data_IF_865487827340
#
_entry.id   IF_865487827340
#
_cell.length_a   1.000
_cell.length_b   1.000
_cell.length_c   1.000
_cell.angle_alpha   90.00
_cell.angle_beta   90.00
_cell.angle_gamma   90.00
#
_symmetry.space_group_name_H-M   'P 1'
#
loop_
_entity.id
_entity.type
_entity.pdbx_description
1 polymer ?
#
# COMPACT_ATOMS: atom_id res chain seq x y z
N UNK A 1 6.61 10.52 -63.71
CA UNK A 1 6.73 9.54 -62.67
C UNK A 1 7.95 10.11 -61.82
N UNK A 2 7.51 10.38 -60.76
CA UNK A 2 8.58 10.79 -59.43
C UNK A 2 9.10 9.19 -59.95
N UNK A 3 11.11 9.58 -59.64
CA UNK A 3 11.74 8.68 -60.00
C UNK A 3 12.38 8.15 -58.53
N UNK A 4 12.32 8.29 -57.33
CA UNK A 4 12.69 8.31 -56.18
C UNK A 4 12.21 9.62 -55.21
N UNK A 5 12.27 8.68 -54.06
CA UNK A 5 12.08 9.40 -52.65
C UNK A 5 13.47 9.04 -52.14
N UNK A 6 14.24 10.48 -51.51
CA UNK A 6 15.65 10.12 -50.68
C UNK A 6 15.43 11.44 -49.61
N UNK A 7 15.78 10.61 -48.19
CA UNK A 7 15.93 11.55 -46.73
C UNK A 7 17.90 11.53 -46.48
N UNK A 8 18.02 12.15 -46.28
CA UNK A 8 19.53 12.94 -46.41
C UNK A 8 20.34 11.80 -47.00
N UNK A 9 20.16 11.98 -48.92
CA UNK A 9 20.72 11.29 -49.34
C UNK A 9 20.60 9.96 -49.43
N UNK A 10 19.70 8.88 -48.24
CA UNK A 10 19.60 7.72 -48.59
C UNK A 10 17.97 7.37 -49.58
N UNK A 11 18.29 7.01 -50.22
CA UNK A 11 17.08 6.28 -51.00
C UNK A 11 16.17 5.50 -50.48
N UNK A 12 15.00 5.59 -50.28
CA UNK A 12 13.65 5.23 -49.27
C UNK A 12 12.98 4.32 -50.63
N UNK A 13 12.89 4.61 -51.68
CA UNK A 13 12.40 3.78 -52.43
C UNK A 13 12.74 4.58 -54.35
N UNK A 14 12.94 3.28 -55.09
CA UNK A 14 13.44 3.72 -56.42
C UNK A 14 12.67 3.19 -57.62
N UNK A 15 11.20 2.92 -56.82
CA UNK A 15 10.38 2.60 -58.49
C UNK A 15 9.12 2.65 -57.72
N UNK A 16 9.10 4.18 -57.68
CA UNK A 16 7.15 4.72 -57.75
C UNK A 16 6.39 4.59 -58.93
N UNK A 17 5.20 3.80 -58.56
CA UNK A 17 4.53 3.33 -59.41
C UNK A 17 2.67 4.12 -59.15
N UNK A 18 1.83 4.55 -59.66
CA UNK A 18 0.83 4.93 -59.23
C UNK A 18 -0.14 4.07 -58.39
N UNK A 19 -0.24 4.50 -57.14
CA UNK A 19 -0.88 4.11 -55.76
C UNK A 19 -0.04 3.10 -55.08
N UNK A 20 1.35 3.34 -55.09
CA UNK A 20 2.59 3.40 -54.11
C UNK A 20 2.61 3.76 -52.51
N UNK A 21 2.97 3.06 -52.08
CA UNK A 21 2.78 3.14 -50.16
C UNK A 21 4.40 3.29 -49.74
N UNK A 22 4.71 3.36 -48.83
CA UNK A 22 6.17 2.98 -47.87
C UNK A 22 5.53 2.21 -47.37
N UNK A 23 6.06 0.86 -47.50
CA UNK A 23 5.80 -0.04 -46.00
C UNK A 23 6.51 0.09 -44.84
N UNK A 24 6.48 -0.03 -43.91
CA UNK A 24 7.03 -0.28 -43.03
C UNK A 24 8.56 -0.92 -42.81
N UNK A 25 9.30 -1.84 -43.89
CA UNK A 25 10.07 -2.53 -44.60
C UNK A 25 10.87 -1.60 -45.17
N UNK A 26 10.38 -0.70 -45.92
CA UNK A 26 11.04 0.65 -47.08
C UNK A 26 11.25 1.34 -45.54
N UNK A 27 10.57 2.19 -44.99
CA UNK A 27 10.87 3.22 -43.61
C UNK A 27 11.93 2.50 -42.54
N UNK A 28 12.18 0.88 -42.23
CA UNK A 28 12.78 0.31 -41.39
C UNK A 28 14.59 0.48 -42.10
N UNK A 29 14.32 0.76 -43.25
CA UNK A 29 15.69 0.44 -44.14
C UNK A 29 16.38 2.30 -44.59
N UNK A 30 15.84 3.41 -44.75
CA UNK A 30 16.25 4.62 -44.35
C UNK A 30 17.45 5.27 -43.59
N UNK A 31 18.57 3.98 -43.51
CA UNK A 31 20.16 4.72 -42.36
C UNK A 31 19.28 4.61 -40.94
N UNK A 32 20.21 4.38 -40.03
CA UNK A 32 20.20 4.93 -38.97
C UNK A 32 19.22 5.60 -37.97
N UNK A 33 18.30 6.77 -38.57
CA UNK A 33 17.46 7.34 -38.28
C UNK A 33 16.06 6.57 -37.55
N UNK A 34 15.27 5.64 -38.27
CA UNK A 34 14.33 5.27 -37.55
C UNK A 34 14.70 3.85 -36.85
N UNK A 35 15.71 3.41 -36.91
CA UNK A 35 15.96 2.32 -35.73
C UNK A 35 16.69 2.70 -34.57
N UNK A 36 17.13 4.13 -34.75
CA UNK A 36 17.48 4.85 -33.68
C UNK A 36 16.40 5.14 -32.90
N UNK A 37 15.02 5.64 -33.80
CA UNK A 37 13.93 6.14 -32.83
C UNK A 37 13.46 4.75 -32.49
N UNK A 38 13.43 3.97 -32.82
CA UNK A 38 12.69 2.29 -32.16
C UNK A 38 13.66 1.92 -31.24
N UNK A 39 14.40 2.33 -31.46
CA UNK A 39 15.31 2.11 -29.64
C UNK A 39 15.18 2.68 -29.03
N UNK A 40 15.44 4.11 -29.11
CA UNK A 40 15.38 4.87 -28.10
C UNK A 40 13.88 4.67 -27.62
N UNK A 41 12.75 4.23 -28.57
CA UNK A 41 11.08 3.97 -27.93
C UNK A 41 11.16 2.95 -26.90
N UNK A 42 11.79 1.48 -27.57
CA UNK A 42 11.65 0.42 -26.84
C UNK A 42 12.80 0.32 -25.70
N UNK A 43 13.83 1.52 -25.09
CA UNK A 43 14.18 1.90 -23.83
C UNK A 43 13.88 2.80 -23.11
N UNK A 44 12.03 3.41 -23.58
CA UNK A 44 11.60 4.20 -23.03
C UNK A 44 11.07 3.03 -22.14
N UNK A 45 10.88 3.07 -20.39
CA UNK A 45 10.36 1.99 -18.94
C UNK A 45 8.87 2.72 -19.70
N UNK A 46 8.30 1.31 -19.15
CA UNK A 46 6.56 1.20 -19.93
C UNK A 46 5.49 2.11 -19.02
N UNK A 47 5.70 3.15 -19.04
CA UNK A 47 4.93 4.42 -18.39
C UNK A 47 3.78 4.59 -19.38
N UNK A 48 2.76 3.82 -19.07
CA UNK A 48 1.39 3.91 -20.11
C UNK A 48 1.01 5.08 -19.29
N UNK A 49 0.20 5.64 -20.85
CA UNK A 49 -1.36 6.07 -19.85
C UNK A 49 -2.43 5.61 -19.58
N UNK A 50 -2.86 6.12 -18.23
CA UNK A 50 -3.55 5.38 -17.42
C UNK A 50 -4.91 5.74 -18.46
N UNK A 51 -5.77 5.07 -17.69
CA UNK A 51 -7.82 5.72 -18.30
C UNK A 51 -7.78 7.35 -18.47
N UNK A 52 -7.61 7.63 -16.94
CA UNK A 52 -7.37 9.30 -17.08
C UNK A 52 -5.80 9.56 -17.87
N UNK A 53 -6.51 10.74 -18.63
CA UNK A 53 -5.00 11.33 -19.57
C UNK A 53 -4.33 11.67 -19.05
N UNK A 54 -4.37 12.35 -17.50
CA UNK A 54 -3.37 12.83 -16.88
C UNK A 54 -2.41 11.93 -15.87
N UNK A 55 -2.66 10.74 -15.60
CA UNK A 55 -2.05 9.33 -14.89
C UNK A 55 -0.84 8.63 -15.84
N UNK A 56 0.74 8.56 -15.22
CA UNK A 56 1.45 7.69 -15.55
C UNK A 56 1.12 6.62 -14.62
N UNK A 57 0.66 5.28 -15.63
CA UNK A 57 0.39 3.71 -15.49
C UNK A 57 1.99 3.05 -15.39
N UNK A 58 2.50 2.44 -14.26
CA UNK A 58 3.42 1.79 -14.41
C UNK A 58 3.09 0.00 -14.24
N UNK A 59 3.09 -0.35 -15.15
CA UNK A 59 2.30 -2.31 -15.32
C UNK A 59 3.36 -3.21 -15.13
N UNK A 60 4.22 -2.81 -15.47
CA UNK A 60 5.80 -4.20 -15.82
C UNK A 60 6.93 -3.41 -14.89
N UNK A 61 7.66 -4.57 -14.13
CA UNK A 61 8.80 -4.91 -13.75
C UNK A 61 9.12 -4.33 -12.33
N UNK A 62 10.22 -3.29 -11.73
CA UNK A 62 9.94 -2.43 -10.44
C UNK A 62 10.02 -1.21 -10.37
N UNK A 63 9.89 -0.38 -9.45
CA UNK A 63 9.66 1.08 -9.68
C UNK A 63 11.23 1.66 -8.30
N UNK A 64 12.11 2.20 -9.14
CA UNK A 64 13.01 2.85 -7.84
C UNK A 64 12.78 4.30 -8.32
N UNK A 65 12.71 4.67 -6.72
CA UNK A 65 13.04 6.35 -6.67
C UNK A 65 14.21 6.56 -5.63
N UNK A 66 15.50 7.10 -6.38
CA UNK A 66 16.99 7.47 -5.48
C UNK A 66 17.55 6.16 -5.61
N UNK A 67 17.12 5.35 -6.37
CA UNK A 67 17.99 3.72 -6.21
C UNK A 67 17.15 3.35 -7.79
N UNK A 68 18.45 2.64 -8.22
CA UNK A 68 18.82 2.05 -9.56
C UNK A 68 18.64 0.78 -9.82
N UNK A 69 18.51 -0.07 -8.43
CA UNK A 69 18.49 -1.44 -8.48
C UNK A 69 17.73 -1.92 -7.24
N UNK A 70 16.09 -1.24 -7.79
CA UNK A 70 15.12 -1.74 -6.98
C UNK A 70 14.90 -2.84 -6.96
N UNK A 71 14.65 -3.72 -5.39
CA UNK A 71 14.59 -5.34 -5.19
C UNK A 71 13.22 -5.50 -4.68
N UNK A 72 12.23 -4.52 -4.72
CA UNK A 72 11.14 -4.87 -4.57
C UNK A 72 10.12 -3.97 -5.31
N UNK A 73 8.61 -3.96 -5.92
CA UNK A 73 7.92 -3.68 -6.82
C UNK A 73 7.74 -1.97 -6.75
N UNK A 74 8.26 -1.53 -5.65
CA UNK A 74 8.02 0.20 -5.44
C UNK A 74 9.39 0.32 -4.42
N UNK A 75 10.54 0.87 -4.53
CA UNK A 75 11.44 1.14 -3.72
C UNK A 75 12.56 2.18 -3.70
N UNK A 76 12.02 2.88 -2.91
CA UNK A 76 12.39 4.16 -2.42
C UNK A 76 13.71 4.89 -1.58
N UNK A 77 14.41 4.68 -1.79
CA UNK A 77 15.88 5.59 -0.86
C UNK A 77 15.25 6.94 -0.90
N UNK A 78 14.51 6.68 0.05
CA UNK A 78 14.62 8.82 0.29
C UNK A 78 12.79 8.99 0.90
N UNK A 79 12.02 10.13 1.28
CA UNK A 79 11.17 10.29 2.26
C UNK A 79 10.28 9.91 1.08
N UNK A 80 8.94 9.63 1.31
CA UNK A 80 7.41 9.36 0.86
C UNK A 80 6.10 10.21 1.56
N UNK A 81 5.85 10.90 0.73
CA UNK A 81 5.16 11.77 0.97
C UNK A 81 3.58 10.93 0.84
N UNK A 82 3.12 10.35 1.85
CA UNK A 82 1.94 9.56 1.88
C UNK A 82 0.97 10.27 2.69
N UNK A 83 -0.36 9.74 2.13
CA UNK A 83 -1.59 11.04 2.26
C UNK A 83 -2.15 9.57 2.24
N UNK A 84 -3.39 9.41 3.49
CA UNK A 84 -4.33 8.17 3.83
C UNK A 84 -5.13 8.70 4.38
N UNK A 85 -6.28 9.61 4.24
CA UNK A 85 -7.81 9.94 5.50
C UNK A 85 -7.68 9.06 6.21
N UNK A 86 -7.54 9.29 7.41
CA UNK A 86 -7.28 9.07 8.55
C UNK A 86 -9.20 8.73 9.34
N UNK A 87 -10.21 8.77 8.44
CA UNK A 87 -11.57 8.71 8.25
C UNK A 87 -12.27 7.33 8.68
N UNK A 88 -11.56 6.21 8.11
CA UNK A 88 -11.89 4.51 7.78
C UNK A 88 -11.98 3.71 8.83
N UNK A 89 -12.06 3.94 10.38
CA UNK A 89 -12.11 3.45 11.09
C UNK A 89 -13.11 2.82 11.54
N UNK A 90 -13.60 1.64 12.01
CA UNK A 90 -14.71 1.13 11.86
C UNK A 90 -14.23 -0.24 13.80
N UNK A 91 -16.05 0.64 14.11
CA UNK A 91 -16.00 0.24 16.02
C UNK A 91 -15.79 -1.21 16.14
N UNK A 92 -14.94 -1.76 16.92
CA UNK A 92 -14.56 -2.74 17.63
C UNK A 92 -15.81 -3.42 18.24
N UNK A 93 -16.12 -5.06 17.47
CA UNK A 93 -17.26 -5.81 18.30
C UNK A 93 -15.94 -6.43 19.73
N UNK A 94 -16.73 -5.81 20.50
CA UNK A 94 -16.02 -5.93 21.66
C UNK A 94 -16.37 -7.68 22.70
N UNK A 95 -15.69 -7.85 23.32
CA UNK A 95 -16.04 -8.82 24.40
C UNK A 95 -17.15 -8.67 24.90
N UNK A 96 -17.89 -9.60 25.86
CA UNK A 96 -18.62 -9.38 27.52
C UNK A 96 -18.36 -8.41 28.24
N UNK A 97 -19.37 -7.26 28.46
CA UNK A 97 -19.22 -6.06 29.49
C UNK A 97 -17.67 -5.37 29.13
N UNK A 98 -17.25 -5.52 27.77
CA UNK A 98 -16.00 -4.74 27.36
C UNK A 98 -16.63 -3.24 26.54
N UNK A 99 -16.70 -2.36 26.81
CA UNK A 99 -16.59 -1.21 26.75
C UNK A 99 -15.88 0.05 25.79
N UNK A 100 -15.81 0.80 25.32
CA UNK A 100 -15.29 2.30 25.10
C UNK A 100 -15.31 3.16 26.42
N UNK A 101 -13.98 3.25 26.74
CA UNK A 101 -13.79 4.39 28.07
C UNK A 101 -14.62 5.31 27.66
N UNK A 102 -14.36 6.04 26.61
CA UNK A 102 -15.65 7.42 26.37
C UNK A 102 -15.75 7.45 25.03
N UNK A 103 -17.16 7.63 24.91
CA UNK A 103 -17.69 7.95 23.54
C UNK A 103 -17.44 9.28 22.85
N UNK A 104 -17.48 9.79 23.81
CA UNK A 104 -17.10 11.67 23.28
C UNK A 104 -15.56 11.77 22.89
N UNK A 105 -15.80 11.95 21.17
CA UNK A 105 -13.90 11.81 20.65
C UNK A 105 -13.30 13.09 20.84
N UNK A 106 -13.63 14.13 21.87
CA UNK A 106 -12.93 14.94 22.44
C UNK A 106 -12.01 14.96 23.50
N UNK A 107 -12.23 13.67 24.17
CA UNK A 107 -11.44 13.36 25.49
C UNK A 107 -10.87 11.72 25.12
N UNK A 108 -11.29 10.50 25.16
CA UNK A 108 -10.61 9.63 24.49
C UNK A 108 -11.22 8.71 23.42
N UNK A 109 -9.89 8.28 22.81
CA UNK A 109 -10.84 7.95 21.04
C UNK A 109 -11.39 6.44 21.45
N UNK A 110 -12.34 5.89 20.84
CA UNK A 110 -13.59 4.58 20.89
C UNK A 110 -12.34 3.94 20.44
N UNK A 111 -12.51 2.65 21.36
CA UNK A 111 -11.71 1.34 20.61
C UNK A 111 -12.22 1.31 18.99
N UNK A 112 -11.22 1.31 18.11
CA UNK A 112 -11.64 0.87 16.92
C UNK A 112 -10.71 0.44 15.90
N UNK A 113 -10.78 -0.20 14.67
CA UNK A 113 -9.66 -0.89 13.57
C UNK A 113 -9.60 -0.14 12.42
N UNK A 114 -8.24 -0.31 11.59
CA UNK A 114 -8.74 0.23 10.48
C UNK A 114 -7.45 -1.08 9.59
N UNK A 115 -7.69 -1.22 8.09
CA UNK A 115 -6.49 -1.10 7.64
C UNK A 115 -6.32 -0.67 6.56
N UNK A 116 -4.73 -0.53 6.20
CA UNK A 116 -4.27 0.03 4.56
C UNK A 116 -3.34 -0.72 4.33
N UNK A 117 -3.99 -1.33 2.79
CA UNK A 117 -3.03 -2.19 2.28
C UNK A 117 -3.08 -3.40 3.35
N UNK A 118 -1.98 -3.89 3.56
CA UNK A 118 -1.75 -5.00 4.54
C UNK A 118 -1.74 -5.06 6.08
N UNK A 119 -1.22 -3.37 6.45
CA UNK A 119 -1.42 -2.97 7.64
C UNK A 119 -2.14 -2.40 8.59
N UNK A 120 -2.78 -3.09 9.48
CA UNK A 120 -3.33 -3.11 10.53
C UNK A 120 -2.89 -2.16 11.85
N UNK A 121 -4.60 -1.42 12.30
CA UNK A 121 -3.87 -0.57 12.94
C UNK A 121 -5.44 -0.81 14.05
N UNK A 122 -4.97 -0.54 15.45
CA UNK A 122 -5.93 -0.74 16.51
C UNK A 122 -5.58 0.70 17.39
N UNK A 123 -6.69 0.98 17.95
CA UNK A 123 -6.70 2.33 18.58
C UNK A 123 -7.85 2.39 19.66
N UNK A 124 -7.65 3.00 20.54
CA UNK A 124 -8.16 3.44 21.41
C UNK A 124 -8.58 3.21 22.58
N UNK A 125 -9.01 3.87 23.81
CA UNK A 125 -9.17 2.70 25.42
C UNK A 125 -10.07 2.37 25.78
N UNK A 126 -9.96 0.72 25.89
CA UNK A 126 -10.93 -0.36 26.55
C UNK A 126 -11.16 0.18 27.66
N UNK A 127 -12.55 -0.43 28.53
CA UNK A 127 -12.65 -0.42 29.79
C UNK A 127 -13.63 -1.77 30.17
N UNK A 128 -13.83 -2.41 31.10
CA UNK A 128 -14.59 -3.11 31.41
C UNK A 128 -15.27 -3.22 32.56
N UNK A 129 -16.62 -3.02 32.71
CA UNK A 129 -17.42 -2.73 34.30
C UNK A 129 -16.54 -3.40 35.16
N UNK A 130 -16.22 -4.39 35.49
CA UNK A 130 -15.34 -4.95 36.44
C UNK A 130 -14.10 -5.20 36.78
N UNK A 131 -13.32 -4.48 35.88
CA UNK A 131 -11.92 -4.48 35.43
C UNK A 131 -11.67 -5.58 35.01
N UNK A 132 -10.80 -5.88 33.92
CA UNK A 132 -9.94 -6.95 33.60
C UNK A 132 -9.06 -7.85 33.97
N UNK A 133 -8.87 -9.11 34.28
CA UNK A 133 -8.57 -9.74 34.66
C UNK A 133 -7.48 -10.65 33.60
N UNK A 134 -6.33 -11.22 33.78
CA UNK A 134 -5.19 -11.26 33.59
C UNK A 134 -6.18 -12.64 32.23
N UNK A 135 -5.67 -12.44 31.09
CA UNK A 135 -5.96 -12.97 29.96
C UNK A 135 -7.14 -12.68 29.05
N UNK A 136 -8.02 -11.87 29.76
CA UNK A 136 -9.50 -10.81 29.54
C UNK A 136 -9.22 -10.84 28.14
N UNK A 137 -10.23 -11.47 26.99
CA UNK A 137 -10.58 -11.27 26.00
C UNK A 137 -10.88 -9.80 26.19
N UNK A 138 -10.83 -8.36 24.87
CA UNK A 138 -11.04 -7.32 24.86
C UNK A 138 -11.55 -7.21 23.80
N UNK A 139 -12.05 -7.64 22.45
CA UNK A 139 -12.28 -7.42 21.41
C UNK A 139 -11.54 -8.69 20.19
N UNK A 140 -12.66 -9.22 19.05
CA UNK A 140 -12.45 -10.18 18.19
C UNK A 140 -11.72 -9.45 17.01
N UNK A 141 -11.19 -9.25 16.34
CA UNK A 141 -10.94 -8.74 15.11
C UNK A 141 -11.77 -9.53 13.95
N UNK A 142 -12.17 -8.86 12.74
CA UNK A 142 -13.36 -10.16 11.88
C UNK A 142 -11.96 -10.71 10.82
N UNK A 143 -12.24 -11.62 10.17
CA UNK A 143 -11.26 -12.13 8.86
C UNK A 143 -11.08 -10.82 8.26
N UNK A 144 -9.14 -11.12 8.01
CA UNK A 144 -8.89 -10.17 7.14
C UNK A 144 -8.20 -9.13 7.54
N UNK A 145 -8.38 -9.07 9.14
CA UNK A 145 -7.82 -8.00 10.08
C UNK A 145 -7.06 -8.87 10.67
N UNK A 146 -6.70 -9.78 10.86
CA UNK A 146 -6.00 -10.62 12.43
C UNK A 146 -4.30 -10.47 11.30
N UNK A 147 -3.35 -10.97 12.20
CA UNK A 147 -1.89 -11.03 12.14
C UNK A 147 -1.96 -12.91 11.72
N UNK A 148 -1.27 -13.29 10.65
CA UNK A 148 -0.95 -14.73 10.30
C UNK A 148 -0.55 -15.68 11.34
N UNK A 149 0.53 -14.82 12.44
CA UNK A 149 0.95 -15.39 13.65
C UNK A 149 1.01 -14.69 15.02
N UNK A 150 0.59 -15.21 16.59
CA UNK A 150 0.47 -14.28 17.71
C UNK A 150 1.60 -13.36 17.20
N UNK A 151 1.12 -11.84 17.75
CA UNK A 151 2.25 -10.99 17.97
C UNK A 151 1.56 -10.14 19.67
N UNK A 152 2.78 -9.77 20.21
CA UNK A 152 2.83 -9.34 21.66
C UNK A 152 3.07 -7.64 21.40
N UNK A 153 2.41 -6.90 22.10
CA UNK A 153 2.29 -5.49 22.58
C UNK A 153 2.46 -5.00 23.64
N UNK A 154 3.58 -4.23 24.06
CA UNK A 154 3.24 -3.15 25.35
C UNK A 154 2.32 -2.06 25.53
N UNK A 155 1.70 -2.28 26.21
CA UNK A 155 0.16 -1.56 26.44
C UNK A 155 0.43 -0.34 27.53
N UNK A 156 -0.54 0.62 27.78
CA UNK A 156 -0.56 1.22 29.17
C UNK A 156 -1.41 0.91 29.56
N UNK A 157 -1.93 0.39 30.40
CA UNK A 157 -2.93 0.45 31.57
C UNK A 157 -3.00 1.37 32.85
N UNK A 158 -4.26 1.50 33.12
CA UNK A 158 -4.64 2.49 34.59
C UNK A 158 -5.03 1.58 35.53
N UNK A 159 -4.49 2.39 36.31
CA UNK A 159 -4.93 1.94 38.07
C UNK A 159 -4.20 0.40 38.95
N UNK A 160 -3.11 -0.15 37.79
CA UNK A 160 -2.37 -0.81 38.31
C UNK A 160 -0.53 -0.56 38.14
N UNK A 161 0.08 -0.76 39.32
CA UNK A 161 1.13 -0.70 39.63
C UNK A 161 2.06 -1.80 39.01
N UNK A 162 3.28 -2.01 38.26
CA UNK A 162 3.43 -0.57 37.16
C UNK A 162 2.03 -0.37 35.94
N UNK A 163 1.89 0.49 35.62
CA UNK A 163 1.00 0.92 34.66
C UNK A 163 1.18 0.51 32.87
N UNK A 164 1.43 -1.10 33.16
CA UNK A 164 2.25 -1.80 31.56
C UNK A 164 1.47 -3.03 31.85
N UNK A 165 0.93 -3.33 30.04
CA UNK A 165 0.44 -4.68 30.11
C UNK A 165 0.60 -5.33 29.30
N UNK A 166 0.99 -6.39 29.05
CA UNK A 166 1.02 -7.02 27.51
C UNK A 166 -0.32 -7.31 27.11
N UNK A 167 -0.57 -6.99 26.00
CA UNK A 167 -1.72 -7.17 24.93
C UNK A 167 -1.38 -7.86 23.68
N UNK A 168 -1.75 -8.96 23.98
CA UNK A 168 -2.05 -10.33 22.39
C UNK A 168 -2.50 -10.10 21.71
N UNK A 169 -2.40 -10.09 19.94
CA UNK A 169 -3.40 -10.38 18.89
C UNK A 169 -3.26 -11.31 18.19
N UNK A 170 -3.99 -12.21 18.54
CA UNK A 170 -3.86 -14.12 17.79
C UNK A 170 -4.29 -14.33 16.47
N UNK A 171 -4.07 -14.89 16.25
CA UNK A 171 -3.99 -15.54 14.54
C UNK A 171 -5.73 -15.88 14.32
N UNK A 172 -6.53 -16.03 15.22
CA UNK A 172 -8.09 -16.13 15.35
C UNK A 172 -8.06 -14.93 15.42
N UNK A 173 -7.62 -13.71 15.61
CA UNK A 173 -7.91 -12.70 15.81
C UNK A 173 -8.97 -11.94 17.21
N UNK A 174 -8.13 -12.67 18.14
CA UNK A 174 -8.41 -12.32 19.66
C UNK A 174 -7.57 -11.44 19.98
N UNK A 175 -8.04 -10.69 20.64
CA UNK A 175 -6.77 -9.01 21.59
C UNK A 175 -7.42 -9.23 23.15
N UNK A 176 -6.14 -9.75 23.44
CA UNK A 176 -6.56 -10.11 25.19
C UNK A 176 -5.51 -9.43 25.67
N UNK A 177 -5.70 -8.75 26.75
CA UNK A 177 -4.69 -8.09 28.30
C UNK A 177 -4.54 -9.50 28.49
N UNK A 178 -2.82 -9.23 29.14
CA UNK A 178 -2.46 -10.82 29.85
C UNK A 178 -2.31 -10.29 31.60
N UNK A 179 -2.54 -9.39 31.57
CA UNK A 179 -2.35 -9.15 33.44
C UNK A 179 -3.95 -8.40 33.52
N UNK A 180 -3.92 -7.85 34.89
CA UNK A 180 -5.27 -7.34 35.60
C UNK A 180 -5.54 -5.93 34.97
N UNK A 181 -6.03 -5.31 34.77
CA UNK A 181 -6.20 -3.88 34.32
C UNK A 181 -7.44 -3.52 34.61
N UNK A 182 -7.39 -2.21 34.99
CA UNK A 182 -9.31 -1.08 35.04
C UNK A 182 -9.23 -0.63 33.13
N UNK A 183 -8.29 -0.33 32.53
CA UNK A 183 -8.69 0.61 31.28
C UNK A 183 -7.24 0.20 30.67
N UNK A 184 -7.48 -0.55 29.31
CA UNK A 184 -6.15 -1.02 28.22
C UNK A 184 -5.96 -0.05 27.19
N UNK A 185 -5.12 0.47 26.72
CA UNK A 185 -5.15 1.13 25.67
C UNK A 185 -4.32 0.63 24.73
N UNK A 186 -5.07 0.89 23.28
CA UNK A 186 -4.70 -0.35 22.52
C UNK A 186 -3.80 0.76 21.35
N UNK A 187 -3.81 2.17 21.28
CA UNK A 187 -3.34 2.88 20.50
C UNK A 187 -1.28 2.17 19.99
N UNK A 188 -1.25 2.60 18.75
CA UNK A 188 0.30 1.91 18.62
C UNK A 188 -0.03 0.54 18.19
N UNK A 189 -0.99 -0.36 18.37
CA UNK A 189 -1.43 -2.09 18.25
C UNK A 189 -1.05 -1.73 16.67
N UNK A 190 -0.03 -2.15 15.57
CA UNK A 190 0.10 -2.04 14.33
C UNK A 190 1.19 -3.42 14.03
N UNK A 191 0.02 -4.04 13.04
CA UNK A 191 0.96 -5.28 12.29
C UNK A 191 0.41 -5.77 10.93
N UNK A 192 1.35 -6.25 9.92
CA UNK A 192 0.82 -6.83 8.48
C UNK A 192 -0.23 -8.36 8.89
N UNK A 193 -1.00 -8.04 7.98
CA UNK A 193 -1.82 -9.38 7.41
C UNK A 193 -1.26 -10.06 6.92
N UNK A 194 0.21 -10.48 6.71
CA UNK A 194 0.48 -10.99 5.57
C UNK A 194 2.22 -11.15 6.58
#
# INVERSE_FOLDING_TARGET
SLLAIAVNNVSVKTDWTSGSSLTSTELNNIGNGINVVKAAIEGIPNWTKGTITTDAVYTEGNVGIGTDTPTTKLDVNGNINWSVPWTDFTTSTFATNVTHYSTNPASWQKCQYRKIGDIVYLRGLATKTSGFAANDLILTLPSGFRPPSPIAFSSVVHWVTPPSARVDVSSNGEVRVTSAATHVNLDGIIFSTN
#
